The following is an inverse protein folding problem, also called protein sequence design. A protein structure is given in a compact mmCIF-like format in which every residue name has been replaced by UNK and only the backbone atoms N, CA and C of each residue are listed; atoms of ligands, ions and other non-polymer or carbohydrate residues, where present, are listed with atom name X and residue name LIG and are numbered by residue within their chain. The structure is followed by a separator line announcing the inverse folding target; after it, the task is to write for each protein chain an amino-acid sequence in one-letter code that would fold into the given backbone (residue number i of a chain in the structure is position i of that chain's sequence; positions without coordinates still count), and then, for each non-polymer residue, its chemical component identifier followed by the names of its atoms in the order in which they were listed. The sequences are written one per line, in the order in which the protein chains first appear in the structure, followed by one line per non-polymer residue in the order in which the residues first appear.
data_IF_008101510759
#
_entry.id   IF_008101510759
#
_cell.length_a   1.000
_cell.length_b   1.000
_cell.length_c   1.000
_cell.angle_alpha   90.00
_cell.angle_beta   90.00
_cell.angle_gamma   90.00
#
_symmetry.space_group_name_H-M   'P 1'
#
loop_
_entity.id
_entity.type
_entity.pdbx_description
1 polymer ?
#
# COMPACT_ATOMS: atom_id res chain seq x y z
N UNK A 1 -7.17 40.40 14.33
CA UNK A 1 -6.56 39.22 14.32
C UNK A 1 -7.57 38.46 14.74
N UNK A 2 -7.70 37.17 13.98
CA UNK A 2 -7.97 36.25 14.55
C UNK A 2 -7.14 35.19 15.36
N UNK A 3 -6.96 35.16 16.70
CA UNK A 3 -5.98 34.51 17.05
C UNK A 3 -6.43 33.28 16.75
N UNK A 4 -5.14 32.37 17.67
CA UNK A 4 -5.51 31.07 17.14
C UNK A 4 -6.49 30.04 17.78
N UNK A 5 -7.51 30.29 17.08
CA UNK A 5 -8.80 29.76 17.71
C UNK A 5 -8.69 28.18 17.45
N UNK A 6 -9.01 27.64 18.60
CA UNK A 6 -9.07 26.06 18.55
C UNK A 6 -10.03 25.69 17.65
N UNK A 7 -9.87 24.60 17.49
CA UNK A 7 -10.89 23.83 15.76
C UNK A 7 -11.91 23.45 16.31
N UNK A 8 -12.96 23.70 15.50
CA UNK A 8 -14.40 23.46 16.01
C UNK A 8 -14.48 22.46 16.52
N UNK A 9 -15.42 22.71 17.46
CA UNK A 9 -15.70 21.20 18.57
C UNK A 9 -16.50 20.49 18.08
N UNK A 10 -16.99 18.96 17.56
CA UNK A 10 -17.52 18.38 16.83
C UNK A 10 -17.12 17.58 17.85
N UNK A 11 -18.94 17.17 18.46
CA UNK A 11 -19.08 16.49 19.39
C UNK A 11 -18.26 16.27 20.91
N UNK A 12 -18.34 17.89 20.88
CA UNK A 12 -17.84 18.19 22.44
C UNK A 12 -15.83 18.04 22.26
N UNK A 13 -15.28 16.88 21.24
CA UNK A 13 -14.07 16.80 21.33
C UNK A 13 -13.14 17.87 20.31
N UNK A 14 -12.08 18.25 20.64
CA UNK A 14 -11.16 19.38 19.74
C UNK A 14 -10.26 18.29 18.84
N UNK A 15 -10.71 18.48 17.40
CA UNK A 15 -9.91 17.45 16.54
C UNK A 15 -8.57 18.39 16.33
N UNK A 16 -7.76 19.55 16.76
CA UNK A 16 -6.65 19.32 16.85
C UNK A 16 -5.50 18.77 16.80
N UNK A 17 -5.88 18.24 17.98
CA UNK A 17 -4.74 16.52 17.62
C UNK A 17 -4.60 15.43 17.19
N UNK A 18 -5.64 14.86 16.27
CA UNK A 18 -6.03 14.30 15.72
C UNK A 18 -5.31 15.30 13.74
N UNK A 19 -5.82 16.07 13.75
CA UNK A 19 -4.84 16.93 12.45
C UNK A 19 -3.36 17.08 12.89
N UNK A 20 -3.32 17.61 13.75
CA UNK A 20 -1.76 17.40 14.05
C UNK A 20 -0.65 16.00 13.87
N UNK A 21 -1.47 14.97 13.99
CA UNK A 21 -0.76 13.38 13.99
C UNK A 21 -1.39 13.57 12.38
N UNK A 22 -2.37 13.76 11.72
CA UNK A 22 -2.37 13.52 10.54
C UNK A 22 -1.94 14.30 9.14
N UNK A 23 -1.34 15.57 9.73
CA UNK A 23 -0.45 16.44 9.17
C UNK A 23 1.08 16.36 9.00
N UNK A 24 1.39 15.58 9.98
CA UNK A 24 3.01 14.94 10.73
C UNK A 24 2.88 13.37 9.19
N UNK A 25 1.76 12.89 9.47
CA UNK A 25 2.07 11.63 8.51
C UNK A 25 1.71 11.81 7.32
N UNK A 26 1.10 13.24 6.49
CA UNK A 26 0.87 13.05 5.30
C UNK A 26 2.61 14.00 4.80
N UNK A 27 3.43 14.02 5.95
CA UNK A 27 4.55 14.54 5.56
C UNK A 27 5.81 13.56 5.81
N UNK A 28 5.10 12.36 6.10
CA UNK A 28 6.48 11.21 6.45
C UNK A 28 6.75 11.56 7.94
N UNK A 29 6.54 12.51 8.64
CA UNK A 29 6.94 12.81 9.51
C UNK A 29 6.17 12.17 10.62
N UNK A 30 6.92 11.55 12.12
CA UNK A 30 6.12 11.04 13.32
C UNK A 30 6.32 11.71 14.52
N UNK A 31 6.20 11.26 15.99
CA UNK A 31 5.62 11.92 17.08
C UNK A 31 7.36 13.11 17.22
N UNK A 32 8.59 12.42 17.30
CA UNK A 32 9.60 13.27 17.63
C UNK A 32 9.94 14.37 16.67
N UNK A 33 9.24 14.32 15.13
CA UNK A 33 9.35 15.43 14.62
C UNK A 33 8.41 16.19 14.86
N UNK A 34 7.46 15.95 15.16
CA UNK A 34 5.70 16.94 16.01
C UNK A 34 5.97 17.64 16.86
N UNK A 35 7.01 16.83 17.80
CA UNK A 35 7.66 17.58 19.49
C UNK A 35 8.51 18.36 19.32
N UNK A 36 9.68 18.42 18.22
CA UNK A 36 10.42 19.22 18.30
C UNK A 36 10.03 20.39 17.56
N UNK A 37 8.93 20.54 16.22
CA UNK A 37 8.64 21.22 16.07
C UNK A 37 7.38 22.28 17.10
N UNK A 38 6.84 21.77 17.68
CA UNK A 38 6.06 22.22 18.79
C UNK A 38 6.70 22.97 20.12
N UNK A 39 7.79 22.19 20.70
CA UNK A 39 9.04 23.02 21.51
C UNK A 39 9.38 24.14 20.85
N UNK A 40 9.79 24.03 19.39
CA UNK A 40 10.16 25.22 18.79
C UNK A 40 9.22 26.67 18.72
N UNK A 41 7.82 26.37 18.52
CA UNK A 41 7.00 27.34 18.46
C UNK A 41 6.20 27.48 20.22
N UNK A 42 6.99 27.34 21.31
CA UNK A 42 6.86 26.99 22.38
C UNK A 42 5.10 26.91 22.52
N UNK A 43 4.64 25.61 22.13
CA UNK A 43 3.46 25.12 21.72
C UNK A 43 3.18 23.95 23.31
N UNK A 44 2.28 23.90 23.74
CA UNK A 44 2.28 22.33 24.16
C UNK A 44 1.81 21.03 23.33
N UNK A 45 2.68 19.77 23.53
CA UNK A 45 2.78 18.68 22.78
C UNK A 45 1.50 17.67 23.32
N UNK A 46 1.40 16.45 22.61
CA UNK A 46 0.37 15.23 23.15
C UNK A 46 1.27 14.50 23.44
N UNK A 47 1.47 13.86 24.58
CA UNK A 47 2.77 12.75 25.10
C UNK A 47 2.49 11.49 23.81
N UNK A 48 3.58 10.80 23.81
CA UNK A 48 3.80 9.75 22.85
C UNK A 48 2.46 8.53 22.71
N UNK A 49 2.31 7.99 24.12
CA UNK A 49 0.76 7.65 24.16
C UNK A 49 -0.10 8.10 23.67
N UNK A 50 -0.59 8.91 23.64
CA UNK A 50 -1.89 10.27 22.95
C UNK A 50 -1.45 9.73 21.55
N UNK A 51 -0.26 10.43 21.18
CA UNK A 51 -0.24 10.47 19.84
C UNK A 51 -0.28 8.70 19.17
N UNK A 52 0.11 8.06 19.26
CA UNK A 52 -0.27 6.57 19.15
C UNK A 52 -1.51 6.32 19.11
N UNK A 53 -3.04 6.86 20.04
CA UNK A 53 -3.91 6.11 19.49
C UNK A 53 -4.35 7.14 18.73
N UNK A 54 -4.22 8.28 18.34
CA UNK A 54 -4.77 9.54 17.17
C UNK A 54 -3.90 8.64 15.91
N UNK A 55 -2.83 7.80 15.85
CA UNK A 55 -1.91 7.47 14.89
C UNK A 55 -2.88 6.22 13.95
N UNK A 56 -3.51 5.23 15.29
CA UNK A 56 -3.81 3.98 15.34
C UNK A 56 -5.77 4.65 14.80
N UNK A 57 -6.19 5.93 15.49
CA UNK A 57 -7.35 5.99 14.47
C UNK A 57 -7.31 6.21 13.41
N UNK A 58 -6.31 7.28 13.07
CA UNK A 58 -5.80 7.61 11.73
C UNK A 58 -5.75 6.23 10.88
N UNK A 59 -5.10 5.13 11.06
CA UNK A 59 -5.09 4.39 10.05
C UNK A 59 -6.46 3.56 9.80
N UNK A 60 -7.16 3.28 11.18
CA UNK A 60 -8.26 2.63 11.00
C UNK A 60 -9.22 2.66 9.83
N UNK A 61 -9.57 4.49 10.17
CA UNK A 61 -10.54 5.50 9.39
C UNK A 61 -9.56 5.54 7.33
N UNK A 62 -8.01 5.43 7.55
CA UNK A 62 -7.58 5.14 6.15
C UNK A 62 -7.83 3.91 5.62
N UNK A 63 -7.40 2.83 6.60
CA UNK A 63 -8.26 1.12 5.63
C UNK A 63 -9.41 1.31 5.27
N UNK A 64 -10.26 1.44 6.30
CA UNK A 64 -11.87 1.63 5.69
C UNK A 64 -11.91 2.51 4.26
N UNK A 65 -11.14 4.09 4.69
CA UNK A 65 -11.58 4.39 2.77
C UNK A 65 -10.79 3.66 2.07
N UNK A 66 -9.72 3.28 2.40
CA UNK A 66 -9.30 2.58 0.85
C UNK A 66 -9.91 1.08 0.13
N UNK A 67 -10.48 0.53 1.35
CA UNK A 67 -11.20 -0.67 1.30
C UNK A 67 -12.55 -0.21 0.28
N UNK A 68 -13.18 0.81 0.68
CA UNK A 68 -14.40 1.80 0.11
C UNK A 68 -13.82 1.66 -1.18
N UNK A 69 -12.94 2.59 -1.71
CA UNK A 69 -12.74 3.10 -2.87
C UNK A 69 -11.81 2.19 -3.91
N UNK A 70 -11.55 0.96 -2.97
CA UNK A 70 -11.02 -0.11 -4.16
C UNK A 70 -12.79 -1.05 -4.41
N UNK A 71 -13.32 -1.41 -3.75
CA UNK A 71 -14.39 -1.55 -3.82
C UNK A 71 -15.27 -1.20 -4.91
N UNK A 72 -15.40 0.64 -4.67
CA UNK A 72 -15.73 0.96 -6.02
C UNK A 72 -15.20 0.64 -7.13
N UNK A 73 -13.80 1.23 -7.47
CA UNK A 73 -13.31 0.90 -8.68
C UNK A 73 -13.13 -0.85 -9.07
N UNK A 74 -13.62 -1.75 -8.09
CA UNK A 74 -14.20 -3.22 -9.41
C UNK A 74 -15.30 -2.94 -9.61
N UNK A 75 -16.41 -2.50 -8.75
CA UNK A 75 -17.61 -2.30 -9.23
C UNK A 75 -17.42 -1.71 -11.11
N UNK A 76 -16.75 -0.34 -11.06
CA UNK A 76 -16.50 0.47 -12.16
C UNK A 76 -15.80 -0.59 -13.56
N UNK A 77 -14.94 -0.91 -12.90
CA UNK A 77 -14.28 -2.24 -14.02
C UNK A 77 -15.60 -2.94 -14.78
N UNK A 78 -16.47 -3.31 -13.54
CA UNK A 78 -17.34 -4.62 -14.14
C UNK A 78 -18.19 -3.71 -15.07
N UNK A 79 -18.78 -2.86 -14.59
CA UNK A 79 -19.82 -1.93 -15.36
C UNK A 79 -19.16 -1.33 -16.55
N UNK A 80 -18.20 -1.21 -17.43
CA UNK A 80 -17.17 -0.68 -17.59
C UNK A 80 -17.39 -1.65 -19.32
N UNK A 81 -16.65 -3.32 -18.77
CA UNK A 81 -16.79 -4.17 -18.96
C UNK A 81 -18.02 -5.02 -19.64
N UNK A 82 -19.03 -4.90 -18.46
CA UNK A 82 -19.81 -6.16 -18.23
C UNK A 82 -19.52 -7.42 -18.22
N UNK A 83 -18.35 -7.42 -17.14
CA UNK A 83 -17.65 -8.78 -17.12
C UNK A 83 -17.18 -9.02 -15.85
N UNK A 84 -16.91 -10.20 -14.87
CA UNK A 84 -16.41 -10.59 -14.14
C UNK A 84 -14.79 -10.95 -14.01
N UNK A 85 -13.93 -10.05 -15.43
CA UNK A 85 -12.67 -10.19 -15.92
C UNK A 85 -12.46 -8.94 -15.99
N UNK A 86 -10.56 -8.89 -15.63
CA UNK A 86 -10.45 -7.74 -16.22
C UNK A 86 -8.77 -7.79 -15.92
N UNK A 87 -7.63 -7.21 -17.05
CA UNK A 87 -6.33 -6.75 -16.79
C UNK A 87 -6.16 -6.08 -15.94
N UNK A 88 -4.83 -6.27 -15.33
CA UNK A 88 -4.29 -5.67 -14.19
C UNK A 88 -2.78 -5.77 -14.55
N UNK A 89 -2.40 -4.34 -13.78
CA UNK A 89 -1.10 -4.15 -13.66
C UNK A 89 -0.29 -4.35 -12.06
N UNK A 90 0.60 -5.04 -11.68
CA UNK A 90 0.87 -5.74 -10.76
C UNK A 90 2.90 -4.69 -10.59
N UNK A 91 2.41 -3.97 -9.44
CA UNK A 91 4.13 -3.73 -8.67
C UNK A 91 4.17 -3.58 -7.47
N UNK A 92 5.27 -3.73 -7.47
CA UNK A 92 6.03 -3.61 -5.78
C UNK A 92 7.08 -2.28 -5.66
N UNK A 93 6.64 -1.80 -3.96
CA UNK A 93 7.47 -0.66 -3.76
C UNK A 93 8.50 -0.86 -2.32
N UNK A 94 9.07 -0.69 -2.18
CA UNK A 94 9.81 -1.10 -0.97
C UNK A 94 10.61 0.16 -0.52
N UNK A 95 10.61 0.07 1.00
CA UNK A 95 10.91 1.30 1.86
C UNK A 95 12.63 1.79 1.40
N UNK A 96 13.20 0.70 1.51
CA UNK A 96 14.78 1.00 0.93
C UNK A 96 14.68 0.15 -0.29
N UNK A 97 15.90 1.28 -1.06
CA UNK A 97 16.28 0.63 -2.46
C UNK A 97 17.07 -0.69 -1.90
N UNK A 98 17.63 -1.58 -2.88
CA UNK A 98 18.25 -2.86 -2.87
C UNK A 98 16.90 -3.75 -2.37
N UNK A 99 17.84 -5.21 -2.07
CA UNK A 99 17.67 -6.23 -1.85
C UNK A 99 17.26 -6.54 0.04
N UNK A 100 17.29 -5.53 0.52
CA UNK A 100 17.29 -5.34 2.30
C UNK A 100 16.41 -4.62 2.75
N UNK A 101 14.86 -4.41 1.80
CA UNK A 101 14.22 -3.67 2.65
C UNK A 101 13.36 -4.52 3.22
N UNK A 102 13.29 -4.48 4.73
CA UNK A 102 12.06 -4.94 5.60
C UNK A 102 10.74 -5.10 5.55
N UNK A 103 10.24 -3.74 4.45
CA UNK A 103 8.52 -3.46 4.37
C UNK A 103 8.69 -3.39 2.90
N UNK A 104 7.35 -3.82 2.12
CA UNK A 104 7.13 -3.80 1.07
C UNK A 104 5.96 -3.76 0.73
N UNK A 105 5.42 -2.66 -0.25
CA UNK A 105 4.01 -2.89 -0.69
C UNK A 105 4.24 -3.46 -2.10
N UNK A 106 2.89 -4.21 -2.11
CA UNK A 106 2.45 -4.71 -3.68
C UNK A 106 1.30 -4.26 -3.87
N UNK A 107 0.52 -3.33 -5.25
CA UNK A 107 -0.59 -2.77 -5.30
C UNK A 107 -0.70 -3.55 -6.89
N UNK A 108 -2.32 -3.61 -6.99
CA UNK A 108 -2.77 -4.12 -8.05
C UNK A 108 -3.72 -2.74 -8.72
N UNK A 109 -3.59 -2.62 -9.71
CA UNK A 109 -4.24 -1.26 -10.74
C UNK A 109 -5.06 -1.90 -11.95
N UNK A 110 -6.23 -1.24 -12.02
CA UNK A 110 -7.04 -2.06 -13.62
C UNK A 110 -6.32 -0.94 -14.33
N UNK A 111 -6.00 -1.91 -15.70
CA UNK A 111 -5.69 -1.50 -16.63
C UNK A 111 -6.84 -0.65 -17.89
N UNK A 112 -8.14 -0.91 -17.45
CA UNK A 112 -9.13 -0.79 -18.46
C UNK A 112 -9.44 0.83 -17.64
N UNK A 113 -9.18 1.29 -15.91
CA UNK A 113 -9.65 2.10 -15.49
C UNK A 113 -8.71 3.19 -14.97
N UNK A 114 -7.65 2.10 -14.84
CA UNK A 114 -5.96 2.99 -14.18
C UNK A 114 -6.29 2.66 -12.25
N UNK A 115 -7.47 2.68 -11.70
CA UNK A 115 -7.98 2.91 -10.41
C UNK A 115 -6.91 1.46 -9.67
N UNK A 116 -6.74 1.66 -8.63
CA UNK A 116 -6.17 0.55 -7.77
C UNK A 116 -7.57 -0.33 -7.13
N UNK A 117 -7.11 -1.44 -7.33
CA UNK A 117 -8.21 -2.73 -6.96
C UNK A 117 -7.34 -3.20 -6.02
N UNK A 118 -6.52 -3.39 -5.43
CA UNK A 118 -5.80 -4.17 -3.86
C UNK A 118 -4.44 -3.57 -3.91
N UNK A 119 -4.34 -4.04 -2.08
CA UNK A 119 -2.98 -3.83 -1.86
C UNK A 119 -2.27 -4.80 -0.83
N UNK A 120 -0.89 -5.12 -0.98
CA UNK A 120 -1.05 -5.95 0.28
C UNK A 120 0.40 -5.34 0.48
N UNK A 121 0.35 -4.94 2.04
CA UNK A 121 1.56 -4.14 2.82
C UNK A 121 1.95 -5.67 3.42
N UNK A 122 3.40 -5.13 3.11
CA UNK A 122 4.55 -6.62 4.31
C UNK A 122 5.47 -5.84 4.96
N UNK A 123 5.87 -6.43 6.28
CA UNK A 123 6.17 -5.87 6.99
C UNK A 123 7.00 -7.33 7.62
N UNK A 124 8.57 -7.50 7.80
CA UNK A 124 9.34 -8.12 8.38
C UNK A 124 9.60 -7.58 9.79
N UNK A 125 9.78 -6.27 9.92
CA UNK A 125 10.31 -5.85 10.87
C UNK A 125 9.37 -5.38 12.12
N UNK A 126 9.64 -5.65 13.31
CA UNK A 126 9.20 -4.75 14.31
C UNK A 126 9.95 -4.13 15.50
N UNK A 127 10.20 -2.63 15.75
CA UNK A 127 11.15 -2.54 16.98
C UNK A 127 10.91 -2.68 17.87
N UNK A 128 9.94 -3.43 18.38
CA UNK A 128 10.07 -4.13 20.06
C UNK A 128 10.76 -5.22 19.79
N UNK A 129 10.48 -6.22 18.64
CA UNK A 129 11.13 -7.48 18.42
C UNK A 129 12.79 -7.51 18.82
N UNK A 130 13.30 -6.34 17.47
CA UNK A 130 14.63 -5.59 17.62
C UNK A 130 15.36 -5.85 18.48
N UNK A 131 14.20 -4.49 19.79
CA UNK A 131 14.99 -4.86 21.00
C UNK A 131 14.52 -5.55 22.38
N UNK A 132 14.27 -7.09 21.64
CA UNK A 132 14.18 -8.11 22.29
C UNK A 132 12.56 -7.67 23.49
N UNK A 133 12.13 -7.01 22.89
CA UNK A 133 10.84 -6.45 24.05
C UNK A 133 9.54 -8.08 23.54
N UNK A 134 8.69 -8.50 24.29
CA UNK A 134 8.02 -9.25 24.70
C UNK A 134 6.83 -8.51 23.33
N UNK A 135 6.48 -8.81 22.75
CA UNK A 135 5.07 -8.33 21.55
C UNK A 135 3.75 -9.32 22.03
N UNK A 136 2.65 -8.37 21.84
CA UNK A 136 1.62 -9.23 22.45
C UNK A 136 0.70 -8.66 20.62
N UNK A 137 1.47 -8.51 19.77
CA UNK A 137 1.00 -8.40 18.58
C UNK A 137 1.11 -9.00 17.15
N UNK A 138 0.70 -9.40 16.04
CA UNK A 138 1.48 -9.67 14.90
C UNK A 138 2.60 -8.89 14.50
N UNK A 139 3.98 -8.84 14.62
CA UNK A 139 5.24 -8.61 14.80
C UNK A 139 5.63 -8.60 13.14
N UNK A 140 5.18 -9.20 12.33
CA UNK A 140 5.34 -9.61 11.00
C UNK A 140 4.34 -10.26 10.64
N UNK A 141 3.63 -9.89 8.83
CA UNK A 141 3.41 -10.70 8.01
C UNK A 141 3.78 -11.19 7.07
N UNK A 142 5.04 -11.29 6.84
CA UNK A 142 5.59 -11.79 6.07
C UNK A 142 7.32 -12.42 6.20
N UNK A 143 7.53 -13.73 5.86
CA UNK A 143 9.35 -14.46 6.13
C UNK A 143 9.34 -14.27 4.52
N UNK A 144 10.97 -13.95 4.61
CA UNK A 144 11.22 -14.36 3.29
C UNK A 144 12.72 -13.07 3.00
N UNK A 145 12.55 -13.22 1.64
CA UNK A 145 13.57 -12.63 1.07
C UNK A 145 12.60 -11.03 0.60
N UNK A 146 13.65 -9.63 0.32
CA UNK A 146 12.95 -8.65 -0.02
C UNK A 146 12.23 -8.67 -1.22
N UNK A 147 12.76 -8.88 -2.29
CA UNK A 147 12.90 -9.41 -3.50
C UNK A 147 11.86 -10.37 -3.90
N UNK A 148 11.10 -11.50 -2.84
CA UNK A 148 10.62 -12.38 -3.17
C UNK A 148 8.81 -11.73 -2.57
N UNK A 149 9.13 -10.43 -1.55
CA UNK A 149 7.75 -9.42 -1.47
C UNK A 149 6.93 -9.45 -2.46
N UNK A 150 7.06 -8.85 -3.59
CA UNK A 150 6.42 -8.95 -4.74
C UNK A 150 5.72 -10.34 -4.84
N UNK A 151 6.28 -11.29 -5.14
CA UNK A 151 5.44 -12.26 -5.88
C UNK A 151 4.39 -13.08 -4.61
N UNK A 152 5.17 -12.86 -3.66
CA UNK A 152 4.03 -13.45 -2.28
C UNK A 152 3.03 -12.12 -2.45
N UNK A 153 3.01 -10.70 -2.33
CA UNK A 153 2.20 -10.34 -2.22
C UNK A 153 0.97 -10.08 -3.50
N UNK A 154 1.54 -10.08 -5.21
CA UNK A 154 0.70 -10.43 -6.27
C UNK A 154 0.18 -11.94 -5.74
N UNK A 155 0.29 -12.98 -5.16
CA UNK A 155 -0.46 -14.18 -5.01
C UNK A 155 -1.46 -14.00 -3.98
N UNK A 156 -1.53 -13.05 -2.79
CA UNK A 156 -2.37 -13.05 -1.76
C UNK A 156 -3.16 -12.05 -2.33
N UNK A 157 -2.88 -11.07 -3.25
CA UNK A 157 -3.79 -10.36 -4.10
C UNK A 157 -5.19 -10.99 -4.97
N UNK A 158 -4.18 -11.84 -5.65
CA UNK A 158 -4.90 -12.58 -6.95
C UNK A 158 -5.76 -13.75 -6.03
N UNK A 159 -5.35 -14.26 -5.02
CA UNK A 159 -6.26 -15.47 -4.10
C UNK A 159 -7.44 -14.56 -3.38
N UNK A 160 -7.39 -13.46 -3.12
CA UNK A 160 -8.86 -12.66 -2.76
C UNK A 160 -9.43 -12.14 -3.75
N UNK A 161 -8.96 -11.81 -4.95
CA UNK A 161 -9.71 -10.79 -5.72
C UNK A 161 -11.52 -11.42 -6.05
N UNK A 162 -11.79 -12.90 -6.58
CA UNK A 162 -13.04 -12.92 -5.99
C UNK A 162 -13.90 -13.08 -5.21
N UNK A 163 -13.56 -13.22 -4.35
CA UNK A 163 -13.78 -13.08 -2.38
C UNK A 163 -14.27 -11.57 -2.38
N UNK A 164 -13.41 -10.35 -2.79
CA UNK A 164 -13.12 -9.47 -1.90
C UNK A 164 -13.39 -8.36 -3.20
N UNK A 165 -13.33 -8.50 -4.61
CA UNK A 165 -13.64 -7.62 -5.25
C UNK A 165 -14.30 -7.88 -6.84
N UNK A 166 -15.05 -9.46 -6.48
CA UNK A 166 -15.87 -10.10 -7.16
C UNK A 166 -15.53 -10.30 -9.03
N UNK A 167 -14.03 -10.19 -8.95
CA UNK A 167 -12.92 -9.97 -10.10
C UNK A 167 -11.94 -10.60 -9.86
N UNK A 168 -12.02 -11.94 -11.47
CA UNK A 168 -11.07 -12.38 -11.85
C UNK A 168 -9.95 -11.70 -12.34
N UNK A 169 -8.45 -11.81 -12.38
CA UNK A 169 -7.57 -10.76 -13.07
C UNK A 169 -6.57 -12.16 -14.16
N UNK A 170 -7.24 -11.86 -15.26
CA UNK A 170 -7.36 -12.76 -16.42
C UNK A 170 -6.05 -12.11 -16.77
N UNK A 171 -5.28 -10.94 -17.32
CA UNK A 171 -3.86 -10.51 -17.82
C UNK A 171 -3.69 -9.45 -16.83
N UNK A 172 -2.14 -10.20 -16.70
CA UNK A 172 -0.87 -9.56 -16.06
C UNK A 172 -0.20 -8.78 -16.51
N UNK A 173 0.18 -7.03 -16.07
CA UNK A 173 1.14 -6.43 -17.21
C UNK A 173 1.94 -6.17 -16.10
N UNK A 174 3.20 -6.62 -15.95
CA UNK A 174 4.55 -6.12 -15.53
C UNK A 174 6.01 -6.35 -16.06
N UNK A 175 6.45 -6.75 -15.28
CA UNK A 175 8.14 -6.69 -15.10
C UNK A 175 8.55 -8.03 -16.16
N UNK A 176 9.00 -7.68 -17.45
CA UNK A 176 9.54 -9.07 -18.81
C UNK A 176 10.27 -10.39 -18.02
N UNK A 177 10.98 -10.14 -16.57
CA UNK A 177 11.39 -11.28 -16.32
C UNK A 177 10.46 -11.23 -14.56
N UNK A 178 9.26 -12.28 -14.45
CA UNK A 178 8.75 -11.57 -13.20
C UNK A 178 8.70 -13.09 -12.52
N UNK A 179 8.81 -13.57 -11.34
CA UNK A 179 8.63 -14.44 -10.71
C UNK A 179 7.35 -14.71 -10.21
N UNK A 180 6.88 -12.98 -9.90
CA UNK A 180 5.28 -12.76 -9.31
C UNK A 180 4.30 -13.68 -10.10
N UNK A 181 4.57 -13.39 -11.59
CA UNK A 181 3.44 -13.44 -12.55
C UNK A 181 3.84 -15.88 -12.37
N UNK A 182 4.65 -16.45 -12.37
CA UNK A 182 4.60 -17.50 -12.15
C UNK A 182 4.05 -18.31 -10.77
N UNK A 183 3.85 -17.44 -9.97
CA UNK A 183 3.14 -17.33 -8.91
C UNK A 183 1.51 -17.63 -9.29
N UNK A 184 0.86 -16.41 -10.25
CA UNK A 184 -0.29 -15.62 -10.12
C UNK A 184 -1.31 -17.10 -11.48
N UNK A 185 -0.43 -17.51 -12.64
CA UNK A 185 -0.55 -18.23 -13.94
C UNK A 185 -1.87 -19.09 -13.43
N UNK A 186 -1.61 -19.66 -12.67
CA UNK A 186 -2.68 -20.92 -12.68
C UNK A 186 -3.76 -20.37 -11.40
N UNK A 187 -3.94 -19.04 -10.78
CA UNK A 187 -4.49 -18.96 -9.24
C UNK A 187 -5.83 -19.34 -9.61
N UNK A 188 -6.66 -19.33 -10.93
CA UNK A 188 -8.18 -19.41 -11.24
C UNK A 188 -8.51 -20.76 -11.98
N UNK A 189 -7.17 -21.62 -12.13
CA UNK A 189 -7.51 -23.13 -13.04
C UNK A 189 -5.92 -22.80 -14.05
N UNK A 190 -6.03 -23.75 -14.89
CA UNK A 190 -4.29 -24.25 -15.29
C UNK A 190 -4.54 -23.12 -16.34
N UNK A 191 -3.26 -22.14 -16.06
CA UNK A 191 -2.81 -21.32 -17.38
C UNK A 191 -4.29 -19.88 -17.58
N UNK A 192 -4.94 -19.86 -16.44
CA UNK A 192 -6.30 -18.84 -16.63
C UNK A 192 -5.75 -17.25 -16.31
N UNK A 193 -4.16 -17.11 -16.38
CA UNK A 193 -3.67 -15.58 -16.54
C UNK A 193 -2.77 -15.65 -17.62
N UNK A 194 -3.07 -14.37 -18.01
CA UNK A 194 -1.86 -14.17 -19.29
C UNK A 194 -1.19 -13.19 -19.43
N UNK A 195 0.05 -13.40 -19.45
CA UNK A 195 0.96 -12.52 -19.20
C UNK A 195 1.31 -11.67 -20.26
N UNK A 196 1.73 -10.14 -20.05
CA UNK A 196 1.67 -9.15 -20.68
C UNK A 196 2.83 -8.44 -20.52
N UNK A 197 3.12 -7.81 -21.95
CA UNK A 197 4.49 -6.72 -21.59
C UNK A 197 4.48 -5.41 -21.08
N UNK A 198 4.96 -4.30 -20.15
CA UNK A 198 4.68 -3.00 -20.45
C UNK A 198 5.06 -2.56 -21.33
N UNK A 199 4.30 -1.34 -22.32
CA UNK A 199 5.08 -0.43 -23.16
C UNK A 199 6.68 -0.08 -22.58
N UNK A 200 6.32 0.68 -21.69
CA UNK A 200 7.77 0.88 -21.00
C UNK A 200 9.31 0.06 -21.16
N UNK A 201 8.64 -1.49 -20.70
CA UNK A 201 9.58 -2.31 -20.56
C UNK A 201 10.32 -2.96 -22.16
N UNK A 202 9.32 -2.58 -23.18
CA UNK A 202 9.29 -3.10 -24.53
C UNK A 202 10.12 -1.88 -24.53
N UNK A 203 10.06 -0.52 -24.53
CA UNK A 203 11.00 -0.04 -25.30
C UNK A 203 12.21 0.41 -24.43
N UNK A 204 13.15 0.42 -23.30
CA UNK A 204 13.90 -0.24 -22.60
C UNK A 204 14.59 -1.22 -23.48
N UNK A 205 14.42 -2.54 -23.44
CA UNK A 205 14.26 -3.48 -24.24
C UNK A 205 14.86 -3.24 -25.48
N UNK A 206 13.89 -2.54 -26.60
CA UNK A 206 14.33 -2.06 -27.58
C UNK A 206 15.80 -1.20 -27.69
N UNK A 207 15.34 -0.53 -26.75
CA UNK A 207 16.70 1.27 -26.72
C UNK A 207 17.45 0.26 -26.40
N UNK A 208 17.48 -0.55 -25.86
CA UNK A 208 18.94 -1.04 -25.11
C UNK A 208 19.61 -2.25 -26.08
N UNK A 209 18.90 -2.64 -26.86
CA UNK A 209 19.15 -3.52 -28.07
C UNK A 209 20.00 -2.63 -29.07
N UNK A 210 18.87 -2.02 -29.73
CA UNK A 210 19.28 -0.64 -30.86
C UNK A 210 20.98 -0.29 -30.52
N UNK A 211 21.22 0.33 -29.41
CA UNK A 211 22.90 1.47 -28.86
C UNK A 211 23.56 0.08 -28.77
N UNK A 212 23.16 -1.04 -28.85
CA UNK A 212 24.37 -2.12 -29.23
C UNK A 212 24.63 -3.00 -30.53
N UNK A 213 23.91 -2.09 -31.85
CA UNK A 213 24.47 -1.85 -33.20
C UNK A 213 25.50 -0.76 -33.08
#
# INVERSE_FOLDING_TARGET
MAGFTSTPKENKKCSLNTLLVFGLRLMGRGFSAGMKLLCTLNLPYVCKKTFRIHELKLLEAVKYSCEENMKAASKEVQNLKKTTTCGVSVDGTWQRRGHMSLNGCVSVISIDTGKILDLEVMTQYCKMCEMNIKCDHECSNYKGSSGNMESVGAFRIFERSVMKRELQYTEYYGDGDSKAFLKVKDIYGEDTVTKLECIGHVQKRVGSRLRKF
#
